data_IF_220232938685
#
_entry.id   IF_220232938685
#
_cell.length_a   1.000
_cell.length_b   1.000
_cell.length_c   1.000
_cell.angle_alpha   90.00
_cell.angle_beta   90.00
_cell.angle_gamma   90.00
#
_symmetry.space_group_name_H-M   'P 1'
#
loop_
_entity.id
_entity.type
_entity.pdbx_description
1 polymer ?
#
# COMPACT_ATOMS: atom_id res chain seq x y z
N UNK A 1 -68.61 -35.63 -25.09
CA UNK A 1 -68.79 -33.82 -24.84
C UNK A 1 -67.65 -33.66 -23.54
N UNK A 2 -67.47 -34.57 -22.43
CA UNK A 2 -66.20 -33.92 -21.68
C UNK A 2 -65.08 -34.20 -21.96
N UNK A 3 -64.55 -34.75 -22.80
CA UNK A 3 -62.94 -34.63 -22.85
C UNK A 3 -62.52 -33.18 -23.63
N UNK A 4 -63.70 -32.41 -24.49
CA UNK A 4 -63.14 -31.27 -24.90
C UNK A 4 -62.94 -29.70 -23.51
N UNK A 5 -64.39 -29.96 -22.93
CA UNK A 5 -64.05 -29.07 -21.72
C UNK A 5 -63.11 -29.48 -20.85
N UNK A 6 -62.65 -30.51 -20.28
CA UNK A 6 -61.45 -30.92 -19.72
C UNK A 6 -60.31 -30.34 -20.61
N UNK A 7 -60.03 -30.48 -21.37
CA UNK A 7 -58.73 -30.02 -22.17
C UNK A 7 -58.78 -28.58 -22.28
N UNK A 8 -59.90 -27.37 -22.51
CA UNK A 8 -59.61 -25.94 -22.23
C UNK A 8 -59.32 -25.63 -20.80
N UNK A 9 -59.95 -26.98 -19.95
CA UNK A 9 -59.57 -26.02 -18.36
C UNK A 9 -58.07 -26.45 -18.37
N UNK A 10 -57.39 -27.34 -18.72
CA UNK A 10 -56.07 -27.52 -18.04
C UNK A 10 -55.35 -26.84 -18.98
N UNK A 11 -55.70 -26.53 -20.21
CA UNK A 11 -54.84 -25.06 -21.24
C UNK A 11 -54.86 -24.23 -20.66
N UNK A 12 -55.96 -23.98 -19.98
CA UNK A 12 -56.15 -22.49 -18.38
C UNK A 12 -55.05 -22.67 -17.62
N UNK A 13 -55.36 -23.66 -16.73
CA UNK A 13 -54.19 -23.59 -15.79
C UNK A 13 -52.73 -23.81 -16.47
N UNK A 14 -52.63 -24.19 -17.16
CA UNK A 14 -51.49 -24.48 -17.59
C UNK A 14 -50.61 -23.32 -18.21
N UNK A 15 -51.49 -22.35 -19.44
CA UNK A 15 -50.50 -20.75 -19.16
C UNK A 15 -51.13 -20.22 -17.94
N UNK A 16 -51.67 -20.21 -17.05
CA UNK A 16 -51.42 -19.12 -15.78
C UNK A 16 -50.41 -19.66 -14.80
N UNK A 17 -50.12 -20.96 -14.89
CA UNK A 17 -48.72 -21.34 -14.27
C UNK A 17 -47.52 -20.62 -15.29
N UNK A 18 -47.74 -21.15 -16.40
CA UNK A 18 -46.79 -20.55 -17.28
C UNK A 18 -46.62 -19.37 -17.13
N UNK A 19 -47.28 -18.19 -17.00
CA UNK A 19 -47.39 -16.61 -16.83
C UNK A 19 -46.98 -16.49 -15.55
N UNK A 20 -47.33 -16.99 -14.21
CA UNK A 20 -46.74 -17.21 -13.16
C UNK A 20 -45.49 -16.97 -13.00
N UNK A 21 -44.94 -18.25 -13.48
CA UNK A 21 -43.66 -18.73 -13.26
C UNK A 21 -42.79 -17.91 -14.44
N UNK A 22 -42.83 -17.29 -15.35
CA UNK A 22 -42.69 -16.02 -16.37
C UNK A 22 -42.45 -15.13 -15.86
N UNK A 23 -43.56 -14.54 -14.92
CA UNK A 23 -43.20 -13.52 -13.87
C UNK A 23 -42.61 -13.43 -12.84
N UNK A 24 -42.73 -14.95 -12.21
CA UNK A 24 -41.49 -14.98 -10.90
C UNK A 24 -40.16 -14.95 -11.31
N UNK A 25 -39.61 -15.48 -12.69
CA UNK A 25 -38.37 -15.06 -13.76
C UNK A 25 -38.01 -14.05 -13.78
N UNK A 26 -38.62 -13.45 -14.21
CA UNK A 26 -38.43 -11.80 -14.62
C UNK A 26 -38.53 -11.33 -13.55
N UNK A 27 -39.25 -11.07 -12.55
CA UNK A 27 -39.17 -10.12 -11.12
C UNK A 27 -38.03 -10.74 -10.86
N UNK A 28 -37.52 -11.77 -10.24
CA UNK A 28 -36.35 -12.24 -9.63
C UNK A 28 -35.28 -11.89 -10.69
N UNK A 29 -35.18 -11.72 -12.27
CA UNK A 29 -34.29 -11.63 -12.45
C UNK A 29 -33.69 -9.88 -12.43
N UNK A 30 -34.53 -9.09 -12.61
CA UNK A 30 -35.11 -7.81 -12.78
C UNK A 30 -34.42 -7.04 -11.35
N UNK A 31 -35.27 -7.78 -10.11
CA UNK A 31 -34.60 -7.16 -8.91
C UNK A 31 -33.48 -7.86 -8.47
N UNK A 32 -33.54 -9.21 -8.90
CA UNK A 32 -31.22 -9.25 -8.87
C UNK A 32 -30.47 -7.66 -9.46
N UNK A 33 -31.11 -7.93 -10.73
CA UNK A 33 -30.12 -6.73 -11.61
C UNK A 33 -30.02 -5.78 -11.10
N UNK A 34 -31.59 -5.18 -10.41
CA UNK A 34 -31.45 -3.33 -10.05
C UNK A 34 -30.42 -3.51 -8.54
N UNK A 35 -30.93 -4.77 -7.50
CA UNK A 35 -30.09 -4.61 -6.74
C UNK A 35 -28.18 -4.76 -6.73
N UNK A 36 -28.09 -5.62 -7.66
CA UNK A 36 -26.27 -5.50 -7.44
C UNK A 36 -26.23 -4.21 -8.50
N UNK A 37 -26.73 -3.52 -9.27
CA UNK A 37 -26.21 -2.44 -9.43
C UNK A 37 -26.66 -0.82 -8.57
N UNK A 38 -27.22 -0.99 -7.55
CA UNK A 38 -26.78 -0.53 -6.42
C UNK A 38 -26.15 -0.61 -5.70
N UNK A 39 -25.60 -1.99 -5.34
CA UNK A 39 -24.67 -2.30 -4.53
C UNK A 39 -23.26 -2.23 -4.87
N UNK A 40 -23.16 -2.22 -6.14
CA UNK A 40 -21.65 -1.68 -7.14
C UNK A 40 -21.76 0.03 -7.01
N UNK A 41 -23.03 0.87 -7.21
CA UNK A 41 -22.83 1.99 -7.05
C UNK A 41 -22.29 2.19 -5.74
N UNK A 42 -22.87 2.25 -5.05
CA UNK A 42 -22.39 2.01 -3.31
C UNK A 42 -20.94 2.14 -3.42
N UNK A 43 -20.41 0.63 -3.83
CA UNK A 43 -18.98 0.55 -3.82
C UNK A 43 -18.30 1.31 -4.32
N UNK A 44 -18.60 1.90 -5.33
CA UNK A 44 -18.01 3.02 -6.52
C UNK A 44 -18.08 4.34 -5.43
N UNK A 45 -19.06 4.85 -4.89
CA UNK A 45 -19.55 6.09 -4.40
C UNK A 45 -17.88 5.67 -2.81
N UNK A 46 -18.16 4.96 -1.77
CA UNK A 46 -17.37 4.74 -1.05
C UNK A 46 -16.02 5.09 -1.35
N UNK A 47 -15.70 3.77 -2.34
CA UNK A 47 -14.14 3.65 -2.96
C UNK A 47 -13.78 5.06 -3.56
N UNK A 48 -14.63 6.16 -4.05
CA UNK A 48 -14.01 7.25 -4.56
C UNK A 48 -14.19 7.98 -3.16
N UNK A 49 -15.01 8.54 -2.25
CA UNK A 49 -14.47 8.65 -1.44
C UNK A 49 -13.22 8.18 -0.36
N UNK A 50 -13.11 7.21 -0.08
CA UNK A 50 -11.61 7.29 0.27
C UNK A 50 -10.49 7.79 -0.71
N UNK A 51 -10.71 7.76 -2.21
CA UNK A 51 -9.75 8.07 -2.53
C UNK A 51 -9.71 9.81 -2.56
N UNK A 52 -10.57 10.60 -3.12
CA UNK A 52 -10.99 11.78 -2.58
C UNK A 52 -10.21 12.36 -0.74
N UNK A 53 -10.29 11.70 -0.18
CA UNK A 53 -9.45 11.46 1.29
C UNK A 53 -8.46 11.37 1.16
N UNK A 54 -7.65 10.40 0.86
CA UNK A 54 -6.32 10.33 0.22
C UNK A 54 -5.24 11.37 -0.64
N UNK A 55 -6.32 11.85 -1.32
CA UNK A 55 -6.33 13.17 -2.05
C UNK A 55 -5.63 14.45 -1.41
N UNK A 56 -7.02 14.44 -0.32
CA UNK A 56 -7.12 15.72 0.39
C UNK A 56 -5.65 15.49 1.23
N UNK A 57 -5.84 14.59 2.31
CA UNK A 57 -4.60 14.05 3.03
C UNK A 57 -3.13 14.02 2.47
N UNK A 58 -3.13 14.13 1.20
CA UNK A 58 -1.56 14.51 0.56
C UNK A 58 -1.41 15.46 0.28
N UNK A 59 -2.35 16.55 -0.04
CA UNK A 59 -1.74 17.90 -0.16
C UNK A 59 -1.76 18.68 1.23
N UNK A 60 -2.16 17.76 2.34
CA UNK A 60 -1.74 18.19 3.80
C UNK A 60 -0.31 17.72 3.97
N UNK A 61 -0.17 16.69 3.65
CA UNK A 61 1.27 16.11 3.68
C UNK A 61 2.07 16.60 2.95
N UNK A 62 1.98 17.34 1.87
CA UNK A 62 3.20 17.82 0.87
C UNK A 62 3.40 19.19 1.31
N UNK A 63 2.49 19.76 2.40
CA UNK A 63 2.85 21.14 2.56
C UNK A 63 4.15 20.88 4.47
N UNK A 64 3.80 19.40 4.65
CA UNK A 64 4.60 19.43 6.23
C UNK A 64 6.22 18.60 5.49
N UNK A 65 6.33 18.66 4.23
CA UNK A 65 7.34 17.95 4.04
C UNK A 65 8.38 19.16 3.70
N UNK A 66 8.11 20.56 3.70
CA UNK A 66 9.08 21.64 3.93
C UNK A 66 9.30 21.85 5.27
N UNK A 67 8.36 21.38 6.44
CA UNK A 67 8.80 21.64 7.90
C UNK A 67 10.04 20.32 8.35
N UNK A 68 9.65 19.01 7.65
CA UNK A 68 10.62 17.85 8.26
C UNK A 68 11.83 17.85 7.24
N UNK A 69 11.62 18.88 6.16
CA UNK A 69 12.97 19.05 5.75
C UNK A 69 13.56 20.02 6.48
N UNK A 70 13.21 21.04 7.09
CA UNK A 70 13.86 21.95 8.00
C UNK A 70 14.51 21.71 9.00
N UNK A 71 13.75 20.49 9.70
CA UNK A 71 14.16 19.84 10.80
C UNK A 71 15.18 19.00 10.92
N UNK A 72 15.32 18.14 9.55
CA UNK A 72 16.63 17.52 9.48
C UNK A 72 18.15 18.42 8.49
N UNK A 73 17.48 19.69 7.84
CA UNK A 73 18.85 20.40 7.44
C UNK A 73 18.96 21.19 9.27
N UNK A 74 18.62 21.06 10.05
CA UNK A 74 18.85 21.63 11.55
C UNK A 74 19.54 20.33 11.96
N UNK A 75 19.01 18.94 12.08
CA UNK A 75 19.95 17.88 12.51
C UNK A 75 21.54 18.14 11.90
N UNK A 76 21.37 18.00 10.35
CA UNK A 76 22.45 17.92 9.46
C UNK A 76 23.68 19.45 10.01
N UNK A 77 23.00 20.54 10.52
CA UNK A 77 23.94 21.49 10.92
C UNK A 77 24.46 21.73 12.51
N UNK A 78 23.98 20.57 12.83
CA UNK A 78 24.54 20.62 14.62
C UNK A 78 25.42 19.18 14.43
N UNK A 79 25.15 18.09 13.72
CA UNK A 79 25.32 16.60 13.88
C UNK A 79 26.74 16.76 12.73
N UNK A 80 26.39 17.25 11.54
CA UNK A 80 27.41 17.00 10.30
C UNK A 80 26.75 16.14 9.67
N UNK A 81 27.53 16.23 8.35
CA UNK A 81 26.99 15.46 7.09
C UNK A 81 27.81 13.96 6.97
N UNK A 82 26.76 13.03 6.63
CA UNK A 82 27.22 11.57 6.36
C UNK A 82 28.78 11.78 5.31
N UNK A 83 29.41 10.81 5.71
CA UNK A 83 30.80 10.85 4.78
C UNK A 83 31.57 8.96 4.26
N UNK A 84 31.53 9.26 3.16
CA UNK A 84 32.71 7.63 3.24
C UNK A 84 33.99 7.58 4.13
N UNK A 85 34.58 6.93 4.52
CA UNK A 85 35.66 6.51 4.77
C UNK A 85 36.89 5.54 4.03
N UNK A 86 38.09 5.84 3.98
CA UNK A 86 39.09 5.24 3.23
C UNK A 86 38.95 3.26 4.19
N UNK A 87 38.46 3.64 5.33
CA UNK A 87 38.54 2.07 5.88
C UNK A 87 37.30 1.27 5.30
N UNK A 88 37.04 0.04 4.91
CA UNK A 88 35.60 -0.85 4.77
C UNK A 88 35.40 -1.54 5.76
N UNK A 89 34.19 -2.26 5.80
CA UNK A 89 33.67 -3.01 6.79
C UNK A 89 32.63 -4.24 5.83
N UNK A 90 32.83 -5.43 6.42
CA UNK A 90 32.18 -6.16 5.79
C UNK A 90 30.86 -6.50 6.39
N UNK A 91 29.84 -6.54 5.78
CA UNK A 91 28.46 -6.45 5.77
C UNK A 91 27.72 -8.22 5.71
N UNK A 92 27.20 -8.91 6.68
CA UNK A 92 26.20 -9.28 6.42
C UNK A 92 25.00 -8.78 6.39
N UNK A 93 24.66 -9.02 4.71
CA UNK A 93 23.29 -8.22 4.35
C UNK A 93 21.62 -9.09 3.96
N UNK A 94 20.80 -8.87 4.45
CA UNK A 94 19.53 -9.37 4.22
C UNK A 94 18.57 -8.91 3.15
N UNK A 95 18.17 -9.09 2.13
CA UNK A 95 17.00 -9.08 1.69
C UNK A 95 15.70 -9.13 1.72
N UNK A 96 14.35 -8.44 1.93
CA UNK A 96 13.56 -8.83 2.27
C UNK A 96 12.63 -9.75 1.64
N UNK A 97 12.52 -11.15 2.16
CA UNK A 97 12.24 -12.21 1.86
C UNK A 97 12.92 -13.15 1.42
N UNK A 98 14.30 -12.99 1.37
CA UNK A 98 15.69 -13.83 1.19
C UNK A 98 16.26 -13.87 2.33
N UNK A 99 16.89 -14.97 2.43
CA UNK A 99 17.30 -15.90 3.24
C UNK A 99 19.30 -14.68 3.06
N UNK A 100 19.61 -14.68 4.48
CA UNK A 100 20.33 -13.68 4.74
C UNK A 100 21.79 -14.49 4.34
N UNK A 101 22.68 -14.57 3.20
CA UNK A 101 23.81 -14.95 2.77
C UNK A 101 24.59 -14.13 1.83
N UNK A 102 24.56 -13.27 1.68
CA UNK A 102 25.08 -12.43 1.01
C UNK A 102 26.17 -11.60 1.65
N UNK A 103 26.99 -11.27 1.43
CA UNK A 103 28.09 -10.56 1.96
C UNK A 103 28.96 -9.35 1.35
N UNK A 104 28.84 -8.07 2.07
CA UNK A 104 29.36 -6.91 1.43
C UNK A 104 30.14 -6.16 2.03
N UNK A 105 31.42 -5.62 1.18
CA UNK A 105 32.71 -5.16 1.81
C UNK A 105 32.36 -3.70 1.11
N UNK A 106 32.18 -2.54 2.17
CA UNK A 106 31.91 -1.27 1.83
C UNK A 106 32.62 -0.15 2.70
N UNK A 107 32.65 1.20 2.08
CA UNK A 107 33.64 1.93 2.78
C UNK A 107 32.51 2.52 3.93
N UNK A 108 33.57 2.47 5.52
CA UNK A 108 32.64 2.64 6.54
C UNK A 108 31.59 3.90 6.26
N UNK A 109 30.86 4.45 6.83
CA UNK A 109 30.02 5.43 6.85
C UNK A 109 30.53 5.79 8.48
N UNK A 110 30.87 7.37 8.11
CA UNK A 110 31.04 8.32 9.96
C UNK A 110 30.28 9.85 9.55
N UNK A 111 30.14 10.20 9.91
CA UNK A 111 29.25 11.59 10.06
C UNK A 111 30.86 12.63 10.59
N UNK A 112 30.79 13.84 9.59
CA UNK A 112 31.79 14.62 9.72
C UNK A 112 31.08 15.85 10.04
N UNK A 113 31.69 16.41 11.34
CA UNK A 113 30.95 17.78 11.46
C UNK A 113 32.06 19.08 10.60
N UNK A 114 30.84 20.28 11.14
CA UNK A 114 31.64 21.62 10.03
C UNK A 114 33.28 21.70 10.84
N UNK A 115 33.32 20.99 11.94
CA UNK A 115 34.75 21.35 12.56
C UNK A 115 35.57 20.38 12.08
N UNK A 116 35.93 19.43 10.81
CA UNK A 116 36.04 17.87 10.57
C UNK A 116 36.23 17.26 11.38
N UNK A 117 35.81 16.87 12.55
CA UNK A 117 35.92 15.87 13.37
C UNK A 117 34.88 14.75 12.62
N UNK A 118 35.36 13.52 13.05
CA UNK A 118 34.73 12.31 12.43
C UNK A 118 33.97 12.00 13.55
N UNK A 119 32.81 11.84 13.29
CA UNK A 119 31.48 10.43 14.85
C UNK A 119 31.12 9.48 13.84
N UNK A 120 30.48 8.77 14.94
CA UNK A 120 29.89 7.49 14.46
C UNK A 120 28.04 7.67 13.84
N UNK A 121 27.71 7.62 12.77
CA UNK A 121 26.50 7.70 12.84
C UNK A 121 25.50 7.81 14.03
N UNK A 122 25.45 6.86 14.81
CA UNK A 122 24.63 6.89 16.20
C UNK A 122 24.14 8.82 16.47
N UNK A 123 25.50 9.65 16.52
CA UNK A 123 25.42 10.88 16.49
C UNK A 123 24.39 12.04 16.02
N UNK A 124 24.28 11.47 14.40
CA UNK A 124 23.13 12.11 13.11
C UNK A 124 21.67 11.57 13.59
N UNK A 125 22.02 10.26 14.03
CA UNK A 125 20.55 9.90 14.28
C UNK A 125 19.93 10.04 15.59
N UNK A 126 20.75 10.38 16.57
CA UNK A 126 19.99 11.03 17.98
C UNK A 126 19.90 12.45 17.47
N UNK A 127 20.44 13.30 17.12
CA UNK A 127 20.23 14.81 16.29
C UNK A 127 18.70 14.63 15.71
N UNK A 128 18.62 13.48 14.52
CA UNK A 128 17.66 13.43 13.50
C UNK A 128 16.00 12.98 14.50
N UNK A 129 16.79 12.41 15.48
CA UNK A 129 15.47 12.12 16.11
C UNK A 129 14.84 13.14 17.40
N UNK A 130 15.45 13.89 18.00
CA UNK A 130 15.77 15.02 18.82
C UNK A 130 15.14 16.31 17.62
N UNK A 131 15.44 16.16 16.47
CA UNK A 131 14.78 17.61 15.78
C UNK A 131 13.25 16.95 15.42
N UNK A 132 12.82 15.64 14.82
CA UNK A 132 12.00 15.19 14.00
C UNK A 132 10.68 14.60 15.07
N UNK A 133 11.15 14.01 16.19
CA UNK A 133 10.79 13.20 17.23
C UNK A 133 10.58 11.97 16.30
N UNK A 134 11.03 11.89 15.31
CA UNK A 134 10.35 10.33 14.38
C UNK A 134 11.97 9.57 14.75
N UNK A 135 11.27 8.57 13.64
CA UNK A 135 12.65 7.19 13.69
C UNK A 135 13.20 7.45 12.77
N UNK A 136 14.40 7.23 12.88
CA UNK A 136 15.09 7.36 11.93
C UNK A 136 16.09 5.96 11.70
N UNK A 137 16.27 6.14 9.63
CA UNK A 137 16.89 4.74 9.50
C UNK A 137 18.26 5.55 8.46
N UNK A 138 19.36 5.47 8.43
CA UNK A 138 20.40 6.01 7.59
C UNK A 138 21.04 5.06 6.67
N UNK A 139 20.50 4.81 5.36
CA UNK A 139 21.02 4.47 4.27
C UNK A 139 22.07 5.00 3.64
N UNK A 140 23.39 3.86 3.12
CA UNK A 140 24.29 3.83 2.47
C UNK A 140 24.23 3.53 1.07
N UNK A 141 24.28 4.03 -0.06
CA UNK A 141 24.29 3.44 -1.28
C UNK A 141 25.73 2.79 -1.67
N UNK A 142 25.57 1.76 -2.41
CA UNK A 142 26.46 0.56 -2.47
C UNK A 142 26.95 0.33 -2.91
N UNK A 143 26.01 0.69 -4.66
CA UNK A 143 26.46 0.87 -6.19
C UNK A 143 26.32 1.67 -6.92
N UNK A 144 26.69 1.04 -8.52
CA UNK A 144 25.87 2.34 -9.23
C UNK A 144 24.37 2.13 -9.45
N UNK A 145 24.00 0.53 -9.43
CA UNK A 145 22.24 0.44 -9.81
C UNK A 145 21.71 1.21 -8.49
N UNK A 146 22.37 1.46 -7.75
CA UNK A 146 21.74 2.59 -6.47
C UNK A 146 20.76 1.50 -5.65
N UNK A 147 21.18 0.96 -5.42
CA UNK A 147 20.67 -0.34 -3.69
C UNK A 147 21.40 0.36 -2.94
N UNK A 148 20.52 0.39 -1.70
CA UNK A 148 20.88 1.00 -0.46
C UNK A 148 21.25 0.30 0.79
N UNK A 149 21.75 -0.12 2.02
CA UNK A 149 22.04 -0.62 2.59
C UNK A 149 21.93 -0.04 4.23
N UNK A 150 21.24 -0.29 4.93
CA UNK A 150 20.76 0.08 6.12
C UNK A 150 22.16 0.64 7.24
N UNK A 151 22.86 1.13 7.11
CA UNK A 151 24.08 1.52 7.82
C UNK A 151 23.77 2.05 9.35
N UNK A 152 22.36 2.49 9.92
CA UNK A 152 22.10 2.82 10.92
C UNK A 152 21.00 2.67 10.68
N UNK A 153 20.08 2.41 12.10
CA UNK A 153 18.79 1.96 12.32
C UNK A 153 18.22 2.27 13.99
N UNK A 154 17.19 3.39 14.33
CA UNK A 154 16.79 3.43 15.31
C UNK A 154 15.71 2.79 15.90
N UNK A 155 15.14 2.06 14.87
CA UNK A 155 13.87 1.10 15.15
C UNK A 155 14.12 0.00 15.75
N UNK A 156 13.25 -0.59 16.93
CA UNK A 156 13.75 -1.31 18.03
C UNK A 156 12.94 -2.09 17.42
N UNK A 157 13.68 -3.66 17.42
CA UNK A 157 13.20 -4.99 17.24
C UNK A 157 13.66 -5.49 15.28
N UNK A 158 14.37 -4.29 14.36
CA UNK A 158 14.96 -4.36 13.50
C UNK A 158 16.55 -4.25 13.64
N UNK A 159 16.82 -5.48 13.97
CA UNK A 159 18.14 -5.91 14.27
C UNK A 159 19.33 -5.77 12.71
N UNK A 160 19.84 -4.08 13.01
CA UNK A 160 21.02 -4.26 12.65
C UNK A 160 22.08 -4.63 13.34
N UNK A 161 22.34 -5.79 13.88
CA UNK A 161 23.40 -6.07 14.67
C UNK A 161 25.10 -5.38 13.75
N UNK A 162 26.12 -5.13 14.80
CA UNK A 162 27.38 -4.83 13.69
C UNK A 162 27.86 -5.11 12.65
N UNK A 163 27.09 -6.25 12.45
CA UNK A 163 27.50 -7.09 11.11
C UNK A 163 25.96 -7.80 9.99
N UNK A 164 24.93 -7.61 10.59
CA UNK A 164 23.98 -7.96 10.32
C UNK A 164 23.36 -6.37 9.80
N UNK A 165 22.75 -6.48 8.32
CA UNK A 165 21.67 -5.23 7.88
C UNK A 165 20.98 -5.64 7.00
N UNK A 166 20.01 -4.62 6.81
CA UNK A 166 19.35 -5.05 5.52
C UNK A 166 19.63 -3.83 3.98
N UNK A 167 19.13 -5.07 3.06
CA UNK A 167 19.62 -4.11 1.54
C UNK A 167 18.20 -3.96 0.91
N UNK A 168 18.05 -2.60 0.49
CA UNK A 168 16.80 -2.42 -0.17
C UNK A 168 17.61 -1.76 -1.38
N UNK A 169 17.19 -3.16 -2.86
CA UNK A 169 17.29 -2.94 -4.29
C UNK A 169 17.22 -1.79 -4.22
N UNK A 170 17.62 -1.28 -5.66
CA UNK A 170 16.62 0.26 -6.78
C UNK A 170 15.89 -0.39 -7.50
N UNK A 171 16.17 -1.93 -7.66
CA UNK A 171 14.94 -2.79 -8.37
C UNK A 171 14.73 -3.76 -8.16
N UNK A 172 13.28 -3.99 -7.64
CA UNK A 172 12.76 -5.32 -7.49
C UNK A 172 12.49 -6.31 -8.39
N UNK A 173 12.14 -7.82 -8.23
CA UNK A 173 12.15 -8.43 -8.71
C UNK A 173 12.34 -8.82 -10.17
N UNK A 174 11.01 -7.89 -10.66
CA UNK A 174 10.57 -7.51 -12.15
C UNK A 174 11.13 -6.71 -12.92
N UNK A 175 12.43 -6.09 -12.12
CA UNK A 175 13.23 -4.94 -12.97
C UNK A 175 12.43 -3.60 -12.70
N UNK A 176 11.56 -3.29 -12.75
CA UNK A 176 11.21 -1.94 -11.85
C UNK A 176 11.76 -1.50 -10.49
N UNK A 177 12.11 -0.01 -10.65
CA UNK A 177 12.55 0.73 -9.94
C UNK A 177 11.70 0.48 -8.30
N UNK A 178 12.88 0.27 -7.57
CA UNK A 178 11.92 0.44 -6.15
C UNK A 178 11.77 1.75 -5.61
N UNK A 179 10.08 2.34 -5.63
CA UNK A 179 9.41 3.29 -5.18
C UNK A 179 9.84 4.59 -4.17
N UNK A 180 10.64 3.93 -3.32
CA UNK A 180 11.24 4.55 -2.48
C UNK A 180 12.92 5.09 -2.45
N UNK A 181 13.14 5.01 -3.33
CA UNK A 181 14.83 5.56 -3.94
C UNK A 181 14.49 6.00 -5.17
N UNK A 182 13.46 5.99 -5.69
CA UNK A 182 12.80 7.04 -7.19
C UNK A 182 13.34 8.11 -6.50
N UNK A 183 13.88 8.61 -7.62
CA UNK A 183 14.35 10.47 -8.26
C UNK A 183 15.64 11.08 -6.94
N UNK A 184 15.48 9.87 -5.96
CA UNK A 184 16.95 10.44 -5.16
C UNK A 184 18.35 10.49 -5.67
N UNK A 185 18.59 9.92 -6.82
CA UNK A 185 19.54 10.00 -7.38
C UNK A 185 20.15 11.61 -8.22
N UNK A 186 17.99 12.18 -8.71
CA UNK A 186 17.96 13.82 -9.02
C UNK A 186 18.46 14.25 -7.86
N UNK A 187 18.44 14.50 -6.80
CA UNK A 187 18.49 15.07 -5.27
C UNK A 187 17.32 15.53 -4.88
N UNK A 188 16.06 15.09 -5.43
CA UNK A 188 14.92 15.22 -4.73
C UNK A 188 14.38 13.91 -3.90
N UNK A 189 13.87 14.76 -2.97
CA UNK A 189 12.83 13.74 -1.59
C UNK A 189 11.92 13.43 -2.44
N UNK A 190 11.97 12.32 -0.94
CA UNK A 190 10.44 11.34 -1.36
C UNK A 190 9.81 11.68 0.14
N UNK A 191 8.33 12.23 0.02
CA UNK A 191 7.43 11.92 1.27
C UNK A 191 6.54 11.24 0.83
N UNK A 192 6.03 9.80 1.28
CA UNK A 192 5.18 8.73 1.68
C UNK A 192 4.52 8.32 3.02
N UNK A 193 3.07 8.32 2.78
CA UNK A 193 2.49 7.31 4.32
C UNK A 193 3.25 5.71 3.70
N UNK A 194 3.46 4.90 4.64
CA UNK A 194 4.20 3.72 4.52
C UNK A 194 3.69 3.13 5.96
N UNK A 195 3.42 1.66 6.31
CA UNK A 195 3.18 1.00 7.48
C UNK A 195 4.94 0.08 7.27
N UNK A 196 5.31 1.00 8.92
CA UNK A 196 6.40 0.32 9.31
C UNK A 196 6.05 -0.92 11.13
N UNK A 197 6.35 -1.56 11.33
CA UNK A 197 5.82 -2.48 12.29
C UNK A 197 4.44 -2.47 12.37
N UNK A 198 3.61 -2.82 11.68
CA UNK A 198 1.94 -2.09 11.93
C UNK A 198 1.67 -0.86 11.93
N UNK A 199 2.27 0.32 12.17
CA UNK A 199 1.69 1.35 12.44
C UNK A 199 2.32 2.13 10.87
N UNK A 200 1.25 3.12 10.91
CA UNK A 200 0.86 3.83 9.35
C UNK A 200 1.62 5.28 9.86
N UNK A 201 2.55 5.99 9.09
CA UNK A 201 3.57 6.44 9.46
C UNK A 201 3.88 7.71 7.97
N UNK A 202 4.52 8.59 8.21
CA UNK A 202 5.23 8.93 7.33
C UNK A 202 6.37 8.81 7.04
N UNK A 203 7.12 8.47 6.01
CA UNK A 203 8.47 8.50 5.36
C UNK A 203 8.80 9.37 4.88
N UNK A 204 9.78 10.27 4.99
CA UNK A 204 10.38 11.00 4.48
C UNK A 204 12.40 10.75 4.18
N UNK A 205 12.22 10.63 2.85
CA UNK A 205 13.47 10.07 2.25
C UNK A 205 14.61 11.67 1.70
N UNK A 206 15.45 11.48 1.91
CA UNK A 206 16.72 12.70 1.69
C UNK A 206 18.13 12.67 1.47
N UNK A 207 18.24 12.48 0.32
CA UNK A 207 19.38 12.07 -0.25
C UNK A 207 20.58 12.87 -0.06
N UNK A 208 21.63 12.30 0.42
CA UNK A 208 22.83 13.31 0.66
C UNK A 208 24.16 13.03 -0.34
N UNK A 209 24.89 14.38 -0.99
CA UNK A 209 25.53 14.28 -2.08
C UNK A 209 26.85 14.25 -1.51
N UNK A 210 27.82 13.43 -2.38
CA UNK A 210 29.24 13.59 -2.39
C UNK A 210 30.08 13.87 -3.57
N UNK A 211 30.78 14.74 -4.40
CA UNK A 211 30.92 14.48 -5.53
C UNK A 211 30.09 14.27 -6.70
N UNK A 212 28.67 15.27 -6.94
CA UNK A 212 27.46 14.81 -7.03
C UNK A 212 27.25 13.16 -7.11
N UNK A 213 27.47 12.46 -6.08
CA UNK A 213 26.84 11.47 -6.31
C UNK A 213 26.13 11.13 -4.68
N UNK A 214 24.90 10.65 -5.49
CA UNK A 214 24.61 10.20 -4.12
C UNK A 214 25.14 9.10 -3.23
N UNK A 215 25.66 9.34 -1.71
CA UNK A 215 26.01 8.61 -0.72
C UNK A 215 25.57 7.47 -0.22
N UNK A 216 24.51 8.68 0.21
CA UNK A 216 23.60 8.26 1.56
C UNK A 216 21.98 8.92 1.54
N UNK A 217 21.02 7.96 2.15
CA UNK A 217 19.53 8.58 1.76
C UNK A 217 19.69 8.55 3.57
N UNK A 218 19.02 9.54 4.62
CA UNK A 218 18.60 9.54 5.87
C UNK A 218 16.99 9.48 5.24
N UNK A 219 16.55 8.47 6.01
CA UNK A 219 14.93 8.31 6.14
C UNK A 219 14.23 8.88 7.58
N UNK A 220 13.65 9.47 7.56
CA UNK A 220 12.93 9.69 8.51
C UNK A 220 11.65 9.60 9.10
N UNK A 221 11.00 8.68 9.55
CA UNK A 221 9.69 8.17 10.01
C UNK A 221 9.12 8.96 10.88
N UNK A 222 7.93 9.69 10.74
CA UNK A 222 7.13 10.42 11.52
C UNK A 222 5.58 9.82 11.55
N UNK A 223 5.07 10.26 13.34
CA UNK A 223 3.90 9.73 13.30
C UNK A 223 3.10 10.98 13.00
N UNK A 224 1.88 10.99 12.24
CA UNK A 224 1.23 11.88 11.69
C UNK A 224 -0.50 11.89 12.23
N UNK A 225 -0.81 13.13 12.67
CA UNK A 225 -2.38 12.98 13.15
C UNK A 225 -3.09 13.07 12.18
N UNK A 226 -2.88 13.78 10.84
CA UNK A 226 -3.98 14.01 9.96
C UNK A 226 -3.92 12.45 8.88
N UNK A 227 -2.35 11.81 8.84
CA UNK A 227 -2.46 10.28 8.16
C UNK A 227 -3.24 9.72 9.28
N UNK A 228 -2.88 9.51 11.03
CA UNK A 228 -3.77 8.58 11.64
C UNK A 228 -5.36 8.93 11.80
N UNK A 229 -5.94 10.10 11.34
CA UNK A 229 -7.58 10.29 11.13
C UNK A 229 -7.88 9.75 9.56
N UNK A 230 -6.85 9.91 8.51
CA UNK A 230 -7.32 9.30 7.32
C UNK A 230 -7.45 8.00 7.39
N UNK A 231 -6.75 7.56 8.07
CA UNK A 231 -6.77 5.96 8.06
C UNK A 231 -8.03 5.27 9.35
N UNK A 232 -8.37 6.11 10.46
CA UNK A 232 -9.66 5.99 11.19
C UNK A 232 -10.73 5.96 9.82
N UNK A 233 -11.01 7.38 9.31
CA UNK A 233 -11.70 7.40 8.21
C UNK A 233 -12.19 6.20 7.40
N UNK A 234 -11.16 5.93 6.75
CA UNK A 234 -11.49 5.03 5.93
C UNK A 234 -11.77 3.65 6.57
N UNK A 235 -11.29 2.96 7.74
CA UNK A 235 -11.97 2.16 8.51
C UNK A 235 -13.34 2.29 8.54
N UNK A 236 -13.52 3.11 9.26
CA UNK A 236 -15.23 3.53 9.68
C UNK A 236 -16.18 3.77 8.19
N UNK A 237 -15.33 3.36 7.46
CA UNK A 237 -16.43 3.59 5.95
C UNK A 237 -17.05 1.85 5.72
N UNK A 238 -17.86 2.04 5.15
CA UNK A 238 -18.94 0.56 5.29
C UNK A 238 -19.78 0.43 4.28
N UNK A 239 -19.91 -1.00 3.47
CA UNK A 239 -20.71 -0.99 2.22
C UNK A 239 -21.84 -2.31 2.72
N UNK A 240 -23.02 -1.80 2.61
CA UNK A 240 -23.87 -2.93 3.47
C UNK A 240 -23.34 -3.12 4.85
N UNK A 241 -24.24 -4.35 4.74
CA UNK A 241 -23.68 -4.91 6.92
C UNK A 241 -22.78 -5.34 7.27
N UNK A 242 -20.96 -5.69 6.00
CA UNK A 242 -19.93 -6.25 6.46
C UNK A 242 -18.92 -5.96 5.47
N UNK A 243 -19.41 -5.22 4.46
CA UNK A 243 -18.50 -4.33 3.46
C UNK A 243 -17.70 -3.32 4.04
N UNK A 244 -16.67 -3.25 3.61
CA UNK A 244 -15.56 -2.57 4.63
C UNK A 244 -14.48 -1.98 2.80
N UNK A 245 -13.68 -0.92 3.71
CA UNK A 245 -12.52 -0.42 2.42
C UNK A 245 -11.05 -0.86 3.36
N UNK A 246 -10.10 -0.89 2.70
CA UNK A 246 -8.92 -1.35 2.72
C UNK A 246 -7.95 -0.32 1.29
N UNK A 247 -6.52 -0.65 1.88
CA UNK A 247 -6.01 0.10 0.74
C UNK A 247 -4.33 -1.39 0.84
N UNK A 248 -3.97 -1.43 0.26
CA UNK A 248 -3.07 -2.25 -0.66
C UNK A 248 -1.40 -1.27 -1.73
N UNK A 249 -0.69 -1.86 -1.54
CA UNK A 249 0.42 -1.58 -2.01
C UNK A 249 0.58 -1.65 -3.02
N UNK A 250 0.67 -1.28 -4.13
CA UNK A 250 0.34 -1.08 -5.51
C UNK A 250 1.64 -1.92 -6.07
N UNK A 251 2.64 -1.50 -6.00
CA UNK A 251 4.00 -1.88 -6.27
C UNK A 251 5.56 -1.85 -5.54
N UNK A 252 6.41 -2.30 -6.26
CA UNK A 252 7.45 -2.24 -5.43
C UNK A 252 7.48 -3.87 -5.01
N UNK A 253 9.01 -3.97 -3.64
CA UNK A 253 9.05 -5.39 -2.96
C UNK A 253 8.21 -5.83 -1.75
N UNK A 254 7.24 -4.70 -1.63
CA UNK A 254 5.76 -4.83 -0.79
C UNK A 254 4.89 -5.08 -1.03
N UNK A 255 4.60 -4.91 -2.97
CA UNK A 255 3.17 -4.97 -3.54
C UNK A 255 2.48 -6.01 -2.74
N UNK A 256 1.11 -5.95 -2.98
CA UNK A 256 -0.09 -6.67 -2.11
C UNK A 256 -0.18 -6.48 -0.22
N UNK A 257 0.58 -5.82 0.18
CA UNK A 257 0.50 -5.60 1.56
C UNK A 257 -0.54 -4.41 1.62
N UNK A 258 -1.01 -4.47 2.81
CA UNK A 258 -2.22 -4.10 3.59
C UNK A 258 -1.39 -2.77 3.73
N UNK A 259 -1.98 -1.70 3.63
CA UNK A 259 -1.50 -0.48 4.17
C UNK A 259 -2.92 -0.09 5.31
N UNK A 260 -3.54 -0.52 4.68
CA UNK A 260 -5.39 -0.42 5.59
C UNK A 260 -5.98 -1.62 5.47
N UNK A 261 -5.93 -2.24 6.64
CA UNK A 261 -6.91 -3.48 6.46
C UNK A 261 -8.04 -3.48 7.27
N UNK A 262 -9.02 -4.47 7.33
CA UNK A 262 -10.48 -4.10 7.94
C UNK A 262 -9.81 -4.16 9.30
N UNK A 263 -10.52 -3.04 10.15
CA UNK A 263 -9.92 -2.54 11.79
C UNK A 263 -8.82 -2.54 12.17
N UNK A 264 -7.71 -2.34 10.96
CA UNK A 264 -6.38 -3.00 11.25
C UNK A 264 -6.04 -4.09 11.45
N UNK A 265 -7.00 -5.16 11.39
CA UNK A 265 -6.26 -6.30 12.18
C UNK A 265 -5.11 -7.02 11.77
N UNK A 266 -4.94 -6.49 10.22
CA UNK A 266 -3.92 -7.18 9.07
C UNK A 266 -2.64 -6.00 8.58
N UNK A 267 -2.73 -5.29 9.38
CA UNK A 267 -1.60 -4.34 8.88
C UNK A 267 -0.91 -4.55 8.58
N UNK A 268 -0.36 -4.32 7.02
CA UNK A 268 1.22 -4.65 7.24
C UNK A 268 1.74 -5.99 6.77
N UNK A 269 0.56 -6.94 6.93
CA UNK A 269 0.32 -8.45 5.95
C UNK A 269 0.56 -7.90 4.72
N UNK A 270 1.31 -8.67 3.70
CA UNK A 270 1.59 -9.42 2.40
C UNK A 270 0.55 -10.16 1.75
N UNK A 271 -0.46 -10.26 1.48
CA UNK A 271 -1.21 -11.08 1.00
C UNK A 271 -1.07 -11.12 -0.75
N UNK A 272 -0.45 -10.66 -1.40
CA UNK A 272 0.16 -11.13 -2.98
C UNK A 272 -0.20 -12.63 -3.34
N UNK A 273 -0.20 -13.47 -2.34
CA UNK A 273 0.35 -14.97 -2.61
C UNK A 273 -1.46 -15.29 -2.49
N UNK A 274 -2.40 -14.73 -1.87
CA UNK A 274 -3.40 -15.27 -1.27
C UNK A 274 -4.22 -15.56 -2.79
N UNK A 275 -4.98 -17.03 -2.25
CA UNK A 275 -5.98 -17.19 -3.46
C UNK A 275 -7.29 -17.56 -2.40
N UNK A 276 -8.21 -17.00 -4.03
CA UNK A 276 -9.65 -17.71 -3.70
C UNK A 276 -9.91 -18.69 -3.16
N UNK A 277 -11.38 -19.21 -2.97
CA UNK A 277 -11.55 -20.55 -2.71
C UNK A 277 -11.86 -21.35 -4.44
N UNK A 278 -11.42 -20.43 -5.29
CA UNK A 278 -11.22 -21.17 -6.87
C UNK A 278 -9.59 -21.86 -7.22
N UNK A 279 -8.69 -21.03 -6.30
CA UNK A 279 -7.33 -21.31 -6.28
C UNK A 279 -6.80 -20.17 -7.29
N UNK A 280 -7.72 -19.12 -7.67
CA UNK A 280 -7.11 -17.93 -8.20
C UNK A 280 -6.17 -16.80 -7.90
N UNK A 281 -5.25 -16.30 -8.29
CA UNK A 281 -4.28 -15.49 -7.13
C UNK A 281 -5.49 -13.73 -7.77
N UNK A 282 -6.31 -13.83 -6.32
CA UNK A 282 -7.16 -12.60 -7.26
C UNK A 282 -6.76 -11.30 -6.56
N UNK A 283 -5.78 -11.29 -5.34
CA UNK A 283 -4.83 -9.65 -4.92
C UNK A 283 -4.22 -9.76 -6.42
N UNK A 284 -3.25 -10.38 -6.81
CA UNK A 284 -2.33 -10.08 -8.40
C UNK A 284 -3.72 -9.33 -9.58
N UNK A 285 -4.82 -10.44 -9.43
CA UNK A 285 -5.67 -9.62 -10.75
C UNK A 285 -6.30 -8.11 -10.22
N UNK A 286 -6.38 -7.88 -9.52
CA UNK A 286 -7.03 -7.20 -8.41
C UNK A 286 -6.06 -5.82 -8.64
N UNK A 287 -5.06 -5.83 -7.80
CA UNK A 287 -3.53 -5.01 -8.18
C UNK A 287 -3.69 -4.37 -9.73
N UNK A 288 -3.21 -5.17 -10.63
CA UNK A 288 -3.33 -5.17 -11.53
C UNK A 288 -3.98 -4.61 -12.77
N UNK A 289 -5.36 -4.53 -12.62
CA UNK A 289 -6.31 -4.10 -13.19
C UNK A 289 -6.48 -2.84 -12.51
N UNK A 290 -6.56 -2.71 -11.66
CA UNK A 290 -6.09 -0.83 -10.59
C UNK A 290 -5.39 -0.38 -11.26
N UNK A 291 -3.84 -1.03 -11.36
CA UNK A 291 -2.40 -0.37 -12.28
C UNK A 291 -3.20 -0.30 -13.94
N UNK A 292 -3.66 -0.93 -14.46
CA UNK A 292 -4.30 -0.49 -15.71
C UNK A 292 -5.01 0.74 -16.09
N UNK A 293 -6.15 1.16 -15.26
CA UNK A 293 -7.04 2.01 -15.36
C UNK A 293 -6.10 3.46 -15.45
N UNK A 294 -6.66 3.51 -16.45
CA UNK A 294 -6.03 5.22 -17.77
C UNK A 294 -7.34 6.35 -16.94
N UNK A 295 -6.69 7.04 -16.21
CA UNK A 295 -6.99 8.51 -16.01
C UNK A 295 -7.72 9.03 -17.52
N UNK A 296 -9.09 8.69 -17.36
CA UNK A 296 -9.62 10.11 -19.10
C UNK A 296 -9.64 11.60 -18.40
N UNK A 297 -8.85 12.12 -18.84
CA UNK A 297 -9.08 13.80 -18.82
C UNK A 297 -10.24 14.44 -18.99
N UNK A 298 -11.33 13.57 -19.96
CA UNK A 298 -12.57 14.18 -20.01
C UNK A 298 -13.24 14.02 -19.59
N UNK A 299 -13.08 12.73 -18.51
CA UNK A 299 -14.38 12.56 -16.83
C UNK A 299 -13.61 12.97 -15.77
N UNK A 300 -14.60 13.89 -14.87
CA UNK A 300 -14.30 13.93 -13.64
C UNK A 300 -14.01 12.64 -13.09
N UNK A 301 -14.62 11.62 -13.28
CA UNK A 301 -14.65 10.10 -12.25
C UNK A 301 -13.68 9.68 -12.40
N UNK A 302 -13.41 9.24 -11.10
CA UNK A 302 -12.20 8.34 -10.87
C UNK A 302 -12.04 7.16 -11.40
N UNK A 303 -11.25 6.68 -12.35
CA UNK A 303 -11.84 5.62 -12.80
C UNK A 303 -11.70 4.15 -11.81
N UNK A 304 -12.77 3.07 -11.81
CA UNK A 304 -12.66 2.38 -10.98
C UNK A 304 -12.79 0.79 -11.88
N UNK A 305 -11.86 -0.02 -11.06
CA UNK A 305 -12.40 -1.58 -11.95
C UNK A 305 -13.11 -2.47 -10.78
N UNK A 306 -13.71 -3.67 -10.56
CA UNK A 306 -14.38 -4.10 -10.51
C UNK A 306 -13.95 -5.80 -10.34
N UNK A 307 -13.32 -6.22 -9.06
CA UNK A 307 -12.81 -7.52 -9.25
C UNK A 307 -14.13 -8.41 -8.41
N UNK A 308 -14.53 -9.15 -9.06
CA UNK A 308 -15.30 -11.08 -8.53
C UNK A 308 -14.86 -11.56 -7.86
N UNK A 309 -14.94 -12.32 -6.63
CA UNK A 309 -13.96 -13.32 -6.50
C UNK A 309 -15.16 -14.75 -5.25
N UNK A 310 -14.95 -15.64 -5.28
CA UNK A 310 -15.17 -16.87 -4.34
C UNK A 310 -14.47 -16.86 -3.18
N UNK A 311 -15.09 -15.87 -1.82
CA UNK A 311 -13.88 -15.49 -1.09
C UNK A 311 -14.70 -16.85 0.52
N UNK A 312 -13.86 -17.55 1.18
CA UNK A 312 -14.44 -18.10 2.32
C UNK A 312 -13.67 -17.78 3.68
N UNK A 313 -14.36 -17.60 4.16
CA UNK A 313 -13.89 -16.90 5.86
C UNK A 313 -13.63 -18.08 6.98
N UNK A 314 -12.61 -18.16 7.30
CA UNK A 314 -12.66 -19.01 8.79
C UNK A 314 -13.96 -19.30 8.75
N UNK A 315 -14.29 -20.89 9.59
CA UNK A 315 -15.85 -20.88 10.12
C UNK A 315 -17.20 -21.37 8.85
N UNK A 316 -16.72 -20.17 8.02
CA UNK A 316 -17.47 -20.48 6.72
C UNK A 316 -18.27 -22.11 6.14
N UNK A 317 -19.43 -22.37 5.63
CA UNK A 317 -19.33 -23.96 5.40
C UNK A 317 -19.38 -23.97 3.93
N UNK A 318 -19.34 -22.79 3.16
CA UNK A 318 -19.05 -22.83 2.01
C UNK A 318 -18.59 -21.08 1.50
N UNK A 319 -17.97 -21.41 0.58
CA UNK A 319 -17.55 -20.07 0.12
C UNK A 319 -18.77 -19.18 -0.47
N UNK A 320 -18.73 -17.76 -0.37
CA UNK A 320 -19.67 -17.04 -1.07
C UNK A 320 -18.96 -15.93 -1.87
N UNK A 321 -19.46 -15.28 -2.64
CA UNK A 321 -19.05 -14.42 -3.64
C UNK A 321 -19.16 -12.79 -3.16
N UNK A 322 -17.67 -12.42 -3.24
CA UNK A 322 -17.24 -10.83 -3.12
C UNK A 322 -16.97 -10.43 -4.41
N UNK A 323 -17.73 -9.09 -4.24
CA UNK A 323 -16.93 -8.00 -5.61
C UNK A 323 -16.58 -6.84 -4.98
N UNK A 324 -15.58 -6.48 -5.00
CA UNK A 324 -14.17 -5.06 -4.55
C UNK A 324 -14.92 -4.14 -5.59
N UNK A 325 -14.81 -3.16 -5.73
CA UNK A 325 -14.70 -1.87 -6.57
C UNK A 325 -12.89 -1.50 -6.21
N UNK A 326 -12.30 -1.09 -6.99
CA UNK A 326 -11.18 -1.11 -6.85
C UNK A 326 -10.30 0.16 -7.39
N UNK A 327 -9.31 0.90 -7.19
CA UNK A 327 -8.46 2.33 -7.43
C UNK A 327 -7.34 2.41 -6.92
N UNK A 328 -6.59 3.00 -7.68
CA UNK A 328 -5.17 2.94 -8.13
C UNK A 328 -5.01 4.60 -7.57
N UNK A 329 -4.28 4.78 -6.17
CA UNK A 329 -4.36 6.05 -5.89
C UNK A 329 -2.45 6.71 -5.94
N UNK A 330 -2.14 6.49 -7.16
CA UNK A 330 -0.79 6.89 -7.69
C UNK A 330 0.17 7.47 -6.67
N UNK A 331 -0.06 8.61 -5.81
CA UNK A 331 0.90 9.42 -4.90
C UNK A 331 1.58 8.52 -4.31
N UNK A 332 0.79 7.58 -3.66
CA UNK A 332 1.28 6.84 -2.30
C UNK A 332 1.43 5.06 -3.14
N UNK A 333 1.45 5.18 -3.98
CA UNK A 333 1.09 3.52 -4.80
C UNK A 333 0.24 2.94 -3.92
N UNK A 334 -1.45 3.23 -3.96
CA UNK A 334 -2.07 2.37 -2.98
C UNK A 334 -3.29 2.18 -3.63
N UNK A 335 -3.39 0.74 -3.83
CA UNK A 335 -4.55 0.21 -4.74
C UNK A 335 -5.50 0.06 -3.45
N UNK A 336 -6.87 1.04 -3.07
CA UNK A 336 -7.47 1.60 -2.29
C UNK A 336 -9.09 0.25 -3.28
N UNK A 337 -9.75 -0.46 -2.16
CA UNK A 337 -10.44 -1.15 -2.47
C UNK A 337 -12.06 -1.51 -1.85
N UNK A 338 -13.09 -1.16 -1.89
CA UNK A 338 -14.07 -1.48 -1.24
C UNK A 338 -15.02 -2.40 -1.41
N UNK A 339 -14.90 -3.75 -0.47
CA UNK A 339 -15.28 -4.59 -0.64
C UNK A 339 -16.85 -5.46 0.18
N UNK A 340 -17.43 -6.27 -0.91
CA UNK A 340 -18.69 -6.25 -0.12
C UNK A 340 -19.27 -8.15 -0.61
N UNK A 341 -19.75 -8.51 0.56
CA UNK A 341 -20.67 -10.01 0.16
C UNK A 341 -22.09 -10.04 -0.88
N UNK A 342 -21.99 -10.28 -1.84
CA UNK A 342 -23.13 -10.62 -2.75
C UNK A 342 -24.41 -11.16 -1.96
N UNK A 343 -24.13 -11.55 -0.98
CA UNK A 343 -25.64 -12.59 -0.14
C UNK A 343 -26.18 -11.91 0.84
N UNK A 344 -24.83 -10.77 1.67
CA UNK A 344 -25.31 -10.07 2.53
C UNK A 344 -25.82 -8.58 1.72
N UNK A 345 -27.61 -9.14 2.00
CA UNK A 345 -28.01 -8.23 1.43
C UNK A 345 -29.15 -7.23 2.74
#
# INVERSE_FOLDING_TARGET
MSSRLFRYSLLGVVALAVACLAYYLYYNSFYTLDLTRRDRHQAEEVVQSAFLMCQVTDRLLQKRESEIADQVQKALSVAGYPVLLDESKSWQVAIAGKPSTDHRVLPRMAVKTSGGQKRDLENLGEALRRFTGGEVTILQRVNETGDHLAAYCSISGVESSADHTRLIPARIGNGEKETCLENLDQGKTVLRPEIVEGTLQISYYYPIFADQKNIATLVVRVKDPDLERLRNDIIDLHIGPSGYVYALKGTGARCGQYQISFNGERDGENIWNARDASGRPFIQSMINEALALKKNPDRISVPIAFERYPWKNPGDLQPRYKTAAVVYFEPWDWVIGAGYYEDER
#
